data_IF_205184393186
#
_entry.id   IF_205184393186
#
_cell.length_a   1.000
_cell.length_b   1.000
_cell.length_c   1.000
_cell.angle_alpha   90.00
_cell.angle_beta   90.00
_cell.angle_gamma   90.00
#
_symmetry.space_group_name_H-M   'P 1'
#
loop_
_entity.id
_entity.type
_entity.pdbx_description
1 polymer ?
#
# COMPACT_ATOMS: atom_id res chain seq x y z
N UNK A 1 -18.52 18.24 -28.06
CA UNK A 1 -17.39 17.99 -27.38
C UNK A 1 -16.31 18.14 -28.23
N UNK A 2 -15.28 18.91 -27.99
CA UNK A 2 -14.05 19.12 -28.90
C UNK A 2 -12.79 18.40 -27.93
N UNK A 3 -12.45 17.57 -28.63
CA UNK A 3 -11.37 16.85 -27.89
C UNK A 3 -9.97 17.75 -27.94
N UNK A 4 -9.53 18.24 -27.27
CA UNK A 4 -7.84 18.52 -27.36
C UNK A 4 -6.79 17.48 -27.03
N UNK A 5 -6.00 17.14 -28.00
CA UNK A 5 -5.12 15.84 -27.42
C UNK A 5 -3.62 17.40 -26.71
N UNK A 6 -3.64 16.99 -25.47
CA UNK A 6 -2.37 17.19 -24.33
C UNK A 6 -1.13 16.69 -24.12
N UNK A 7 -1.20 15.80 -24.62
CA UNK A 7 0.21 15.03 -24.80
C UNK A 7 -0.09 14.01 -25.76
N UNK A 8 1.13 13.24 -26.32
CA UNK A 8 1.21 11.80 -27.03
C UNK A 8 3.01 11.73 -26.36
N UNK A 9 2.83 10.32 -26.03
CA UNK A 9 3.99 9.60 -25.68
C UNK A 9 4.14 8.53 -26.10
N UNK A 10 4.99 8.26 -26.40
CA UNK A 10 5.84 6.79 -27.71
C UNK A 10 5.49 5.37 -26.45
N UNK A 11 4.37 4.94 -26.77
CA UNK A 11 4.61 3.26 -25.61
C UNK A 11 5.23 2.72 -25.75
N UNK A 12 6.36 2.75 -25.17
CA UNK A 12 7.87 1.85 -24.71
C UNK A 12 7.44 0.18 -24.54
N UNK A 13 6.07 -0.21 -24.40
CA UNK A 13 5.35 -1.51 -24.67
C UNK A 13 5.28 -2.43 -25.54
N UNK A 14 4.86 -1.05 -26.64
CA UNK A 14 4.29 -1.78 -28.11
C UNK A 14 3.02 -2.66 -27.95
N UNK A 15 2.92 -2.60 -26.52
CA UNK A 15 1.74 -3.47 -26.25
C UNK A 15 0.54 -2.33 -24.55
N UNK A 16 -0.60 -2.71 -25.24
CA UNK A 16 -1.26 -1.70 -23.95
C UNK A 16 -1.39 -2.11 -22.66
N UNK A 17 -0.24 -1.71 -21.84
CA UNK A 17 -0.54 -2.16 -20.36
C UNK A 17 -1.18 -2.14 -19.19
N UNK A 18 -2.66 -2.77 -19.53
CA UNK A 18 -3.83 -3.02 -18.98
C UNK A 18 -4.00 -4.56 -19.00
N UNK A 19 -4.96 -4.73 -17.67
CA UNK A 19 -5.51 -6.21 -17.37
C UNK A 19 -6.87 -6.49 -17.88
N UNK A 20 -7.39 -5.44 -18.03
CA UNK A 20 -9.27 -5.30 -17.48
C UNK A 20 -9.79 -5.45 -16.48
N UNK A 21 -9.22 -5.03 -15.12
CA UNK A 21 -9.42 -5.72 -14.46
C UNK A 21 -9.06 -7.38 -13.84
N UNK A 22 -8.32 -7.81 -14.88
CA UNK A 22 -7.67 -9.27 -15.14
C UNK A 22 -8.55 -10.36 -15.60
N UNK A 23 -9.20 -9.41 -16.55
CA UNK A 23 -9.47 -10.34 -17.75
C UNK A 23 -9.00 -10.46 -19.28
N UNK A 24 -7.69 -9.59 -19.47
CA UNK A 24 -6.91 -9.52 -20.31
C UNK A 24 -5.34 -9.90 -19.58
N UNK A 25 -4.77 -11.14 -18.81
CA UNK A 25 -3.82 -11.66 -18.40
C UNK A 25 -2.21 -11.68 -19.44
N UNK A 26 -1.76 -11.07 -19.25
CA UNK A 26 -0.21 -11.78 -19.78
C UNK A 26 -0.03 -13.10 -19.67
N UNK A 27 0.86 -13.85 -20.31
CA UNK A 27 0.80 -15.23 -19.68
C UNK A 27 1.69 -15.67 -18.48
N UNK A 28 2.68 -15.05 -18.32
CA UNK A 28 3.07 -15.07 -16.85
C UNK A 28 1.95 -14.65 -15.39
N UNK A 29 1.34 -13.60 -16.07
CA UNK A 29 0.43 -13.48 -15.24
C UNK A 29 -0.93 -14.12 -14.74
N UNK A 30 -1.19 -14.61 -15.72
CA UNK A 30 -2.42 -15.97 -15.98
C UNK A 30 -1.67 -17.31 -15.32
N UNK A 31 -0.12 -17.86 -15.48
CA UNK A 31 0.13 -19.10 -15.35
C UNK A 31 0.58 -18.86 -13.59
N UNK A 32 0.85 -17.90 -12.72
CA UNK A 32 1.31 -17.66 -11.46
C UNK A 32 -0.68 -17.45 -10.64
N UNK A 33 -1.30 -17.01 -11.32
CA UNK A 33 -2.78 -16.78 -10.91
C UNK A 33 -3.62 -18.08 -11.00
N UNK A 34 -3.23 -19.10 -12.08
CA UNK A 34 -3.98 -19.92 -11.90
C UNK A 34 -3.53 -20.85 -10.85
N UNK A 35 -2.13 -20.83 -10.54
CA UNK A 35 -1.81 -21.14 -9.40
C UNK A 35 -2.16 -20.75 -8.06
N UNK A 36 -2.51 -19.58 -7.96
CA UNK A 36 -3.33 -19.14 -6.75
C UNK A 36 -5.10 -19.72 -6.40
N UNK A 37 -5.52 -19.91 -7.72
CA UNK A 37 -6.96 -20.53 -7.97
C UNK A 37 -6.97 -21.80 -7.57
N UNK A 38 -5.71 -22.35 -8.13
CA UNK A 38 -5.35 -24.12 -7.34
C UNK A 38 -5.31 -24.07 -5.92
N UNK A 39 -4.65 -22.77 -5.37
CA UNK A 39 -4.20 -22.85 -3.89
C UNK A 39 -5.59 -22.09 -2.71
N UNK A 40 -6.24 -21.83 -4.04
CA UNK A 40 -7.61 -21.29 -3.48
C UNK A 40 -8.65 -22.66 -2.96
N UNK A 41 -8.07 -23.91 -3.28
CA UNK A 41 -8.64 -24.83 -3.01
C UNK A 41 -8.25 -25.58 -1.99
N UNK A 42 -6.95 -25.24 -1.36
CA UNK A 42 -6.11 -26.01 -0.55
C UNK A 42 -7.07 -24.96 0.98
N UNK A 43 -7.64 -26.24 1.99
CA UNK A 43 -8.25 -25.45 2.72
C UNK A 43 -6.91 -25.16 4.16
N UNK A 44 -6.34 -26.35 4.21
CA UNK A 44 -5.58 -26.04 5.92
C UNK A 44 -4.16 -25.87 5.68
N UNK A 45 -3.69 -24.60 5.55
CA UNK A 45 -2.64 -24.50 5.93
C UNK A 45 -2.45 -24.23 7.72
N UNK A 46 -1.56 -24.91 8.59
CA UNK A 46 -1.51 -25.17 10.03
C UNK A 46 -0.98 -23.53 10.37
N UNK A 47 -0.62 -22.38 9.67
CA UNK A 47 0.14 -21.57 10.31
C UNK A 47 -1.12 -20.61 10.70
N UNK A 48 -0.82 -20.22 12.28
CA UNK A 48 -1.82 -19.90 12.88
C UNK A 48 -1.07 -17.87 12.69
N UNK A 49 0.09 -17.71 12.09
CA UNK A 49 1.27 -16.70 12.63
C UNK A 49 0.51 -16.33 10.89
N UNK A 50 0.66 -15.03 10.06
CA UNK A 50 0.41 -14.38 9.12
C UNK A 50 1.09 -13.60 8.91
N UNK A 51 2.38 -13.18 7.76
CA UNK A 51 3.29 -12.48 7.59
C UNK A 51 2.05 -11.59 6.20
N UNK A 52 2.13 -10.31 6.32
CA UNK A 52 1.23 -9.49 5.69
C UNK A 52 2.63 -8.72 5.11
N UNK A 53 3.84 -8.42 5.47
CA UNK A 53 5.14 -7.80 4.12
C UNK A 53 5.86 -9.68 4.04
N UNK A 54 5.79 -9.67 2.51
CA UNK A 54 6.94 -10.87 2.76
C UNK A 54 8.14 -10.74 2.86
N UNK A 55 8.68 -12.17 3.56
CA UNK A 55 10.05 -12.47 4.38
C UNK A 55 10.72 -12.29 3.13
N UNK A 56 10.60 -12.52 1.58
CA UNK A 56 12.05 -12.52 0.92
C UNK A 56 12.08 -10.85 0.36
N UNK A 57 10.91 -9.93 1.16
CA UNK A 57 10.98 -8.67 1.14
C UNK A 57 12.22 -7.87 2.09
N UNK A 58 11.38 -8.89 3.25
CA UNK A 58 12.01 -8.38 4.52
C UNK A 58 13.74 -8.26 4.82
N UNK A 59 13.98 -9.87 4.11
CA UNK A 59 15.56 -9.74 3.87
C UNK A 59 16.57 -9.17 3.09
N UNK A 60 15.71 -8.12 2.32
CA UNK A 60 16.58 -7.23 1.85
C UNK A 60 16.97 -6.45 3.15
N UNK A 61 16.46 -5.91 3.95
CA UNK A 61 16.51 -5.03 4.79
C UNK A 61 17.43 -5.98 6.27
N UNK A 62 17.96 -7.06 5.75
CA UNK A 62 18.42 -7.92 7.21
C UNK A 62 20.02 -7.85 6.66
N UNK A 63 20.97 -7.62 7.40
CA UNK A 63 22.50 -7.62 6.81
C UNK A 63 22.78 -9.35 7.13
N UNK A 64 22.20 -10.10 8.25
CA UNK A 64 22.38 -11.61 8.26
C UNK A 64 21.35 -12.68 7.66
N UNK A 65 20.54 -11.52 7.00
CA UNK A 65 19.29 -12.63 6.47
C UNK A 65 18.58 -13.60 7.32
N UNK A 66 18.51 -13.18 8.78
CA UNK A 66 17.99 -13.30 9.71
C UNK A 66 17.19 -12.39 10.52
N UNK A 67 17.80 -11.13 10.67
CA UNK A 67 17.01 -10.36 11.86
C UNK A 67 17.16 -8.60 10.88
N UNK A 68 15.90 -7.78 11.37
CA UNK A 68 15.97 -6.77 11.03
C UNK A 68 15.86 -6.26 12.38
N UNK A 69 16.43 -4.71 12.28
CA UNK A 69 16.41 -3.80 12.67
C UNK A 69 14.74 -2.87 13.35
N UNK A 70 14.35 -3.20 14.30
CA UNK A 70 12.56 -2.63 14.26
C UNK A 70 12.26 -1.44 15.26
N UNK A 71 12.07 -0.46 14.68
CA UNK A 71 11.13 0.55 15.66
C UNK A 71 9.87 0.59 15.88
N UNK A 72 9.27 0.13 16.76
CA UNK A 72 7.83 0.27 17.11
C UNK A 72 7.28 1.11 17.15
N UNK A 73 6.28 2.15 16.60
CA UNK A 73 6.12 3.56 16.32
C UNK A 73 5.06 2.99 17.43
N UNK A 74 4.39 2.84 18.24
CA UNK A 74 3.54 2.63 18.92
C UNK A 74 4.10 3.20 20.56
N UNK A 75 4.83 2.04 20.81
CA UNK A 75 5.51 1.94 21.85
C UNK A 75 6.74 2.89 22.01
N UNK A 76 7.51 3.31 20.84
CA UNK A 76 8.79 4.15 20.44
C UNK A 76 9.92 2.50 20.70
N UNK A 77 9.94 1.41 21.07
CA UNK A 77 10.56 0.81 20.98
C UNK A 77 11.89 -0.25 20.01
N UNK A 78 13.18 0.50 19.61
CA UNK A 78 13.86 0.31 19.02
C UNK A 78 14.43 -1.83 19.39
N UNK A 79 14.26 -2.32 18.48
CA UNK A 79 14.82 -3.68 18.96
C UNK A 79 15.28 -4.78 17.13
N UNK A 80 15.96 -5.37 18.17
CA UNK A 80 16.87 -6.54 16.18
C UNK A 80 15.80 -7.90 16.22
N UNK A 81 14.59 -7.68 15.50
CA UNK A 81 13.90 -8.58 15.72
C UNK A 81 14.10 -9.81 14.49
N UNK A 82 13.84 -11.52 14.56
CA UNK A 82 13.81 -12.15 13.54
C UNK A 82 12.81 -11.71 12.67
N UNK A 83 13.11 -12.31 11.44
CA UNK A 83 12.37 -12.35 10.26
C UNK A 83 10.83 -13.00 10.39
N UNK A 84 11.31 -14.16 11.06
CA UNK A 84 9.76 -14.81 11.62
C UNK A 84 8.95 -14.01 12.43
N UNK A 85 9.23 -13.13 13.38
CA UNK A 85 8.09 -12.30 13.97
C UNK A 85 8.27 -11.18 13.61
N UNK A 86 8.65 -10.64 12.21
CA UNK A 86 8.74 -8.84 11.86
C UNK A 86 7.11 -9.21 10.95
N UNK A 87 6.40 -8.35 11.28
CA UNK A 87 5.68 -7.60 10.17
C UNK A 87 4.42 -9.58 10.02
N UNK A 88 4.15 -9.69 11.49
CA UNK A 88 3.49 -10.82 11.73
C UNK A 88 2.41 -10.17 12.43
N UNK A 89 1.11 -11.09 12.39
CA UNK A 89 -0.62 -10.99 13.31
C UNK A 89 -0.88 -12.88 13.20
N UNK A 90 -1.41 -12.68 14.15
CA UNK A 90 -1.99 -14.02 14.60
C UNK A 90 -3.28 -14.52 13.69
N UNK A 91 -3.89 -14.97 12.88
CA UNK A 91 -5.21 -15.26 12.82
C UNK A 91 -6.03 -13.88 11.50
N UNK A 92 -4.77 -13.41 11.10
CA UNK A 92 -4.87 -12.20 10.04
C UNK A 92 -6.19 -12.12 9.08
N UNK A 93 -5.42 -13.20 8.30
CA UNK A 93 -6.31 -13.74 7.13
C UNK A 93 -6.87 -15.22 7.35
N UNK A 94 -6.92 -15.40 8.22
CA UNK A 94 -8.06 -16.52 8.40
C UNK A 94 -9.43 -16.17 8.17
N UNK A 95 -10.04 -17.14 7.54
CA UNK A 95 -11.08 -17.07 6.56
C UNK A 95 -11.99 -18.37 7.02
N UNK A 96 -13.44 -17.78 7.58
CA UNK A 96 -14.43 -18.99 7.93
C UNK A 96 -15.44 -19.01 6.38
N UNK A 97 -15.59 -20.50 6.75
CA UNK A 97 -16.35 -21.26 5.46
C UNK A 97 -17.89 -21.85 6.68
N UNK A 98 -19.36 -21.72 6.20
CA UNK A 98 -19.89 -22.10 7.08
C UNK A 98 -20.13 -23.33 7.45
N UNK A 99 -19.22 -24.29 5.74
CA UNK A 99 -19.35 -25.61 6.06
C UNK A 99 -18.52 -26.01 6.65
N UNK A 100 -17.36 -25.64 6.60
CA UNK A 100 -16.25 -26.29 6.86
C UNK A 100 -15.05 -25.54 8.58
N UNK A 101 -16.13 -24.24 8.58
CA UNK A 101 -15.34 -23.74 10.30
C UNK A 101 -14.47 -22.74 9.16
N UNK A 102 -13.39 -22.65 10.81
CA UNK A 102 -12.32 -21.24 10.23
C UNK A 102 -10.93 -21.92 9.46
N UNK A 103 -10.54 -21.79 8.63
CA UNK A 103 -9.61 -22.33 7.82
C UNK A 103 -8.41 -21.37 6.93
N UNK A 104 -6.96 -21.16 6.92
CA UNK A 104 -5.84 -20.35 6.46
C UNK A 104 -5.51 -20.46 5.12
N UNK A 105 -6.33 -21.12 4.28
CA UNK A 105 -6.33 -20.88 2.65
C UNK A 105 -6.12 -19.56 2.23
N UNK A 106 -5.80 -18.35 2.56
CA UNK A 106 -5.07 -17.13 2.20
C UNK A 106 -4.26 -16.73 2.25
N UNK A 107 -3.22 -17.66 3.41
CA UNK A 107 -1.61 -18.15 3.05
C UNK A 107 -1.36 -18.75 1.74
N UNK A 108 -2.11 -19.89 1.80
CA UNK A 108 -1.67 -20.64 0.55
C UNK A 108 -1.30 -19.75 -0.86
N UNK A 109 -2.35 -18.85 -0.80
CA UNK A 109 -2.76 -18.30 -2.26
C UNK A 109 -1.66 -17.02 -1.99
N UNK A 110 -1.40 -16.19 -1.53
CA UNK A 110 -0.32 -15.53 -0.34
C UNK A 110 1.21 -15.95 -0.60
N UNK A 111 1.03 -17.31 -0.60
CA UNK A 111 2.58 -17.83 -0.98
C UNK A 111 2.84 -17.45 -2.35
N UNK A 112 2.20 -17.75 -3.17
CA UNK A 112 2.39 -17.91 -4.88
C UNK A 112 2.52 -16.58 -5.10
N UNK A 113 2.12 -15.51 -4.47
CA UNK A 113 2.24 -14.03 -4.59
C UNK A 113 3.14 -14.20 -4.32
N UNK A 114 4.00 -14.48 -3.40
CA UNK A 114 5.01 -14.19 -2.40
C UNK A 114 6.24 -14.82 -3.19
N UNK A 115 6.13 -15.90 -3.63
CA UNK A 115 7.22 -16.50 -4.92
C UNK A 115 7.22 -15.63 -5.82
N UNK A 116 6.25 -15.29 -6.35
CA UNK A 116 6.56 -14.20 -7.73
C UNK A 116 7.40 -12.74 -7.03
N UNK A 117 6.97 -11.93 -5.61
CA UNK A 117 7.35 -11.05 -5.04
C UNK A 117 8.77 -11.15 -4.98
N UNK A 118 9.36 -12.83 -4.54
CA UNK A 118 10.92 -12.93 -4.22
C UNK A 118 11.96 -13.12 -6.00
N UNK A 119 11.04 -13.54 -6.98
CA UNK A 119 11.39 -13.29 -8.20
C UNK A 119 12.05 -12.10 -8.76
N UNK A 120 10.81 -11.13 -8.86
CA UNK A 120 10.75 -9.76 -9.02
C UNK A 120 11.63 -9.09 -8.24
N UNK A 121 11.94 -9.23 -7.06
CA UNK A 121 12.80 -8.68 -5.78
C UNK A 121 14.21 -8.79 -6.56
N UNK A 122 14.90 -10.12 -6.86
CA UNK A 122 15.78 -10.55 -7.56
C UNK A 122 16.22 -9.67 -8.77
N UNK A 123 15.05 -9.96 -9.76
CA UNK A 123 15.07 -9.26 -11.13
C UNK A 123 15.93 -7.50 -10.78
N UNK A 124 14.63 -6.59 -10.12
CA UNK A 124 14.50 -5.34 -9.41
C UNK A 124 15.98 -5.01 -9.37
N UNK A 125 16.81 -5.90 -8.24
CA UNK A 125 17.94 -5.28 -7.44
C UNK A 125 19.25 -6.12 -8.00
N UNK A 126 19.02 -7.34 -9.16
CA UNK A 126 20.05 -7.10 -10.35
C UNK A 126 19.75 -6.01 -11.56
N UNK A 127 19.17 -5.45 -11.69
CA UNK A 127 18.97 -4.85 -12.75
C UNK A 127 20.23 -3.34 -13.07
N UNK A 128 20.98 -3.12 -13.95
CA UNK A 128 21.67 -2.53 -14.42
C UNK A 128 21.04 -1.57 -15.31
N UNK A 129 21.33 0.10 -15.75
CA UNK A 129 21.10 0.59 -16.83
C UNK A 129 21.12 0.30 -18.33
N UNK A 130 20.36 -0.07 -19.32
CA UNK A 130 20.71 -0.70 -20.18
C UNK A 130 19.77 -2.23 -20.47
N UNK A 131 19.79 -2.16 -19.39
CA UNK A 131 18.95 -3.95 -19.05
C UNK A 131 17.22 -4.02 -19.90
N UNK A 132 17.03 -5.07 -20.56
CA UNK A 132 15.98 -4.95 -21.25
C UNK A 132 14.76 -5.28 -20.18
N UNK A 133 13.36 -5.27 -20.09
CA UNK A 133 12.50 -5.28 -19.58
C UNK A 133 11.51 -5.90 -20.05
N UNK A 134 11.22 -7.11 -19.59
CA UNK A 134 9.98 -8.01 -20.49
C UNK A 134 8.47 -7.40 -19.84
N UNK A 135 7.40 -7.00 -21.17
CA UNK A 135 6.20 -6.53 -20.30
C UNK A 135 5.57 -7.25 -19.35
N UNK A 136 6.01 -8.64 -19.68
CA UNK A 136 5.43 -9.92 -18.57
C UNK A 136 6.25 -9.29 -17.05
N UNK A 137 7.32 -9.01 -16.93
CA UNK A 137 7.74 -8.76 -15.39
C UNK A 137 7.10 -7.33 -14.78
N UNK A 138 7.14 -6.52 -15.94
CA UNK A 138 6.15 -5.25 -15.96
C UNK A 138 5.20 -5.25 -14.98
N UNK A 139 4.03 -6.14 -16.32
CA UNK A 139 2.26 -6.49 -15.68
C UNK A 139 2.49 -7.16 -14.40
N UNK A 140 3.58 -8.30 -14.00
CA UNK A 140 3.60 -9.13 -12.78
C UNK A 140 4.06 -8.01 -11.71
N UNK A 141 4.92 -7.04 -12.03
CA UNK A 141 5.22 -6.12 -11.15
C UNK A 141 3.97 -4.78 -10.83
N UNK A 142 3.33 -4.96 -11.56
CA UNK A 142 1.90 -3.96 -11.14
C UNK A 142 1.47 -4.91 -9.99
N UNK A 143 0.94 -5.85 -11.01
CA UNK A 143 0.30 -6.95 -9.74
C UNK A 143 0.70 -6.73 -8.19
N UNK A 144 1.96 -7.37 -8.39
CA UNK A 144 2.71 -7.36 -7.28
C UNK A 144 2.37 -6.38 -6.06
N UNK A 145 2.48 -5.40 -6.71
CA UNK A 145 2.77 -4.48 -6.21
C UNK A 145 1.21 -3.74 -5.72
N UNK A 146 0.40 -4.18 -6.07
CA UNK A 146 -1.35 -4.00 -5.76
C UNK A 146 -1.56 -4.83 -4.73
N UNK A 147 -0.85 -6.14 -4.16
CA UNK A 147 -1.27 -7.16 -3.26
C UNK A 147 -0.51 -6.50 -2.00
N UNK A 148 1.14 -5.95 -2.64
CA UNK A 148 1.41 -5.50 -1.49
C UNK A 148 1.14 -4.64 -0.83
N UNK A 149 0.61 -3.49 -0.97
CA UNK A 149 -0.22 -2.37 -0.80
C UNK A 149 -1.25 -2.72 -0.39
N UNK A 150 -2.25 -3.83 -1.09
CA UNK A 150 -3.64 -3.88 0.03
C UNK A 150 -3.55 -5.36 1.08
N UNK A 151 -2.71 -5.81 1.34
CA UNK A 151 -3.02 -7.03 1.93
C UNK A 151 -2.01 -6.22 3.34
N UNK A 152 -2.20 -5.44 3.96
CA UNK A 152 -1.48 -4.64 5.20
C UNK A 152 -2.76 -4.07 6.31
N UNK A 153 -2.16 -4.25 7.35
CA UNK A 153 -3.01 -3.58 8.76
C UNK A 153 -3.56 -2.64 8.57
N UNK A 154 -2.81 -1.71 7.68
CA UNK A 154 -2.94 -0.17 7.65
C UNK A 154 -4.58 -0.23 6.39
N UNK A 155 -4.25 -0.85 5.61
CA UNK A 155 -5.13 -0.90 4.74
C UNK A 155 -6.64 -1.81 5.31
N UNK A 156 -6.61 -2.81 6.12
CA UNK A 156 -7.88 -3.45 6.50
C UNK A 156 -8.07 -2.17 7.85
N UNK A 157 -7.40 -1.38 8.22
CA UNK A 157 -8.23 -0.26 9.44
C UNK A 157 -8.47 0.37 8.66
N UNK A 158 -8.48 0.76 7.38
CA UNK A 158 -8.58 2.17 6.06
C UNK A 158 -10.31 1.58 6.11
N UNK A 159 -10.13 0.18 5.74
CA UNK A 159 -11.87 -0.34 5.15
C UNK A 159 -12.46 -0.46 6.26
N UNK A 160 -12.24 -0.94 7.46
CA UNK A 160 -13.41 -0.30 8.93
C UNK A 160 -13.55 0.49 8.95
N UNK A 161 -12.43 1.71 8.64
CA UNK A 161 -13.08 3.31 8.96
C UNK A 161 -13.86 3.63 7.88
N UNK A 162 -13.68 3.02 6.69
CA UNK A 162 -14.59 3.38 5.74
C UNK A 162 -16.50 2.39 5.74
N UNK A 163 -16.27 1.74 6.11
CA UNK A 163 -17.11 0.56 6.52
C UNK A 163 -17.90 1.45 7.91
N UNK A 164 -17.21 1.76 8.90
CA UNK A 164 -18.04 2.32 10.30
C UNK A 164 -18.41 3.40 9.19
N UNK A 165 -18.02 4.45 8.51
CA UNK A 165 -18.12 5.96 8.15
C UNK A 165 -19.59 5.22 7.21
N UNK A 166 -20.04 4.46 6.44
CA UNK A 166 -20.90 4.44 5.85
C UNK A 166 -22.38 4.00 6.72
N UNK A 167 -22.00 3.08 7.52
CA UNK A 167 -23.04 3.15 9.02
C UNK A 167 -23.53 4.26 9.09
N UNK A 168 -22.48 4.86 9.96
CA UNK A 168 -23.14 6.45 10.38
C UNK A 168 -23.76 7.15 9.36
N UNK A 169 -23.38 6.76 7.60
CA UNK A 169 -23.97 8.39 6.78
C UNK A 169 -25.15 7.45 5.92
N UNK A 170 -25.24 6.45 5.87
CA UNK A 170 -26.68 5.56 4.85
C UNK A 170 -27.19 5.18 5.16
N UNK A 171 -27.12 4.95 6.94
CA UNK A 171 -28.48 4.18 7.27
C UNK A 171 -28.57 2.72 7.51
N UNK A 172 -27.30 2.06 6.17
CA UNK A 172 -27.32 0.81 6.11
C UNK A 172 -26.85 0.56 6.91
N UNK A 173 -27.06 -1.08 6.63
CA UNK A 173 -26.41 -2.36 7.81
C UNK A 173 -25.04 -2.67 6.99
N UNK A 174 -24.01 -1.96 7.14
CA UNK A 174 -22.47 -2.63 6.14
C UNK A 174 -22.17 -3.58 7.80
N UNK A 175 -22.48 -4.70 6.65
CA UNK A 175 -21.72 -6.12 7.29
C UNK A 175 -20.19 -5.93 8.28
N UNK A 176 -19.82 -6.17 9.38
CA UNK A 176 -18.79 -5.92 9.75
C UNK A 176 -17.05 -6.67 8.68
N UNK A 177 -16.40 -6.09 8.88
CA UNK A 177 -15.36 -6.59 8.33
C UNK A 177 -14.57 -7.90 8.55
N UNK A 178 -15.16 -8.92 8.04
CA UNK A 178 -14.53 -10.01 8.79
C UNK A 178 -13.21 -10.07 8.00
N UNK A 179 -12.45 -11.12 8.81
CA UNK A 179 -11.11 -11.66 7.82
C UNK A 179 -11.29 -12.27 6.65
N UNK A 180 -12.53 -12.91 6.11
CA UNK A 180 -12.97 -13.17 5.06
C UNK A 180 -13.12 -12.25 4.01
N UNK A 181 -14.42 -11.16 4.20
CA UNK A 181 -14.27 -9.77 3.66
C UNK A 181 -13.25 -9.40 3.29
N UNK A 182 -12.22 -8.71 4.07
CA UNK A 182 -10.59 -8.51 4.00
C UNK A 182 -9.91 -9.15 2.72
N UNK A 183 -9.92 -10.77 2.87
CA UNK A 183 -9.25 -11.44 1.87
C UNK A 183 -10.03 -11.30 0.43
N UNK A 184 -11.18 -11.63 0.67
CA UNK A 184 -12.07 -10.93 -0.85
C UNK A 184 -11.85 -9.63 -1.59
N UNK A 185 -11.65 -8.67 -0.48
CA UNK A 185 -11.28 -7.35 -1.26
C UNK A 185 -10.32 -7.09 -1.80
N UNK A 186 -8.84 -7.90 -0.95
CA UNK A 186 -7.22 -7.95 -1.08
C UNK A 186 -7.73 -8.53 -2.25
N UNK A 187 -8.01 -9.56 -2.84
CA UNK A 187 -7.97 -10.52 -4.04
C UNK A 187 -8.65 -9.82 -5.58
N UNK A 188 -10.05 -9.02 -4.69
CA UNK A 188 -10.73 -8.59 -6.04
C UNK A 188 -9.98 -7.32 -5.93
N UNK A 189 -9.44 -7.01 -5.02
CA UNK A 189 -8.92 -5.20 -5.67
C UNK A 189 -7.08 -4.89 -6.10
N UNK A 190 -6.92 -6.33 -6.66
CA UNK A 190 -5.32 -6.12 -6.24
C UNK A 190 -5.33 -6.17 -8.34
N UNK A 191 -6.14 -6.60 -9.41
CA UNK A 191 -6.35 -6.27 -10.88
C UNK A 191 -6.25 -4.80 -10.78
N UNK A 192 -7.99 -4.61 -10.26
CA UNK A 192 -7.66 -2.70 -10.87
C UNK A 192 -7.09 -1.91 -10.25
N UNK A 193 -6.29 -2.11 -8.90
CA UNK A 193 -5.50 -1.52 -9.11
C UNK A 193 -4.03 -1.92 -9.82
N UNK A 194 -3.65 -2.35 -10.07
CA UNK A 194 -2.57 -3.25 -11.72
C UNK A 194 -2.86 -2.44 -12.68
N UNK A 195 -4.75 -2.75 -12.94
CA UNK A 195 -4.51 -1.18 -13.77
C UNK A 195 -3.93 0.56 -13.79
N UNK A 196 -3.92 0.45 -12.58
CA UNK A 196 -3.70 1.92 -12.01
C UNK A 196 -1.92 1.82 -12.13
N UNK A 197 -1.30 0.66 -11.81
CA UNK A 197 -0.02 0.80 -11.84
C UNK A 197 0.74 0.59 -13.13
N UNK A 198 -0.02 -0.40 -13.94
CA UNK A 198 0.57 -0.77 -15.08
C UNK A 198 0.39 0.43 -16.24
N UNK A 199 -0.39 1.58 -16.04
CA UNK A 199 -0.24 2.58 -16.71
C UNK A 199 0.76 3.89 -16.43
N UNK A 200 1.73 3.83 -15.50
CA UNK A 200 2.98 4.43 -15.07
C UNK A 200 4.40 3.91 -15.10
N UNK A 201 4.97 4.82 -15.33
CA UNK A 201 6.14 4.86 -15.94
C UNK A 201 7.15 4.47 -14.97
N UNK A 202 7.85 2.92 -14.92
CA UNK A 202 8.57 2.34 -14.47
C UNK A 202 9.56 3.06 -13.98
N UNK A 203 10.17 3.43 -12.67
CA UNK A 203 11.88 3.88 -12.57
C UNK A 203 12.16 3.20 -11.75
N UNK A 204 13.61 3.38 -11.62
CA UNK A 204 14.35 2.82 -10.56
C UNK A 204 15.59 4.08 -9.79
N UNK A 205 15.11 4.35 -8.67
CA UNK A 205 16.01 5.19 -8.03
C UNK A 205 17.12 4.36 -7.20
N UNK A 206 18.17 4.73 -6.97
CA UNK A 206 19.43 4.76 -6.35
C UNK A 206 20.15 5.53 -5.40
N UNK A 207 20.26 5.25 -4.27
CA UNK A 207 21.11 5.53 -3.11
C UNK A 207 22.22 5.09 -2.94
N UNK A 208 23.68 5.36 -3.46
CA UNK A 208 24.84 4.80 -3.64
C UNK A 208 25.20 4.29 -1.74
N UNK A 209 24.11 5.34 -0.94
CA UNK A 209 24.95 5.61 0.43
C UNK A 209 24.03 4.40 1.26
N UNK A 210 23.47 3.28 0.68
CA UNK A 210 22.10 2.94 1.28
C UNK A 210 21.49 3.39 2.88
N UNK A 211 20.95 4.61 2.36
CA UNK A 211 20.18 5.34 3.63
C UNK A 211 19.18 5.00 3.20
N UNK A 212 18.37 4.26 2.79
CA UNK A 212 16.85 4.34 2.61
C UNK A 212 16.30 3.07 3.97
N UNK A 213 14.69 3.44 4.37
CA UNK A 213 14.34 2.74 5.16
C UNK A 213 13.09 1.95 4.57
N UNK A 214 12.25 1.37 5.42
CA UNK A 214 11.26 0.69 5.07
C UNK A 214 10.22 0.66 5.90
N UNK A 215 8.73 0.12 6.04
CA UNK A 215 7.99 -0.20 7.12
C UNK A 215 7.11 -1.40 6.60
N UNK A 216 6.19 -1.47 7.86
CA UNK A 216 5.08 -2.01 7.90
C UNK A 216 4.00 -2.34 6.59
N UNK A 217 4.35 -0.87 5.79
CA UNK A 217 3.77 -0.75 4.69
C UNK A 217 4.79 -0.51 3.95
N UNK A 218 5.09 -1.54 3.03
CA UNK A 218 6.08 -1.25 1.85
C UNK A 218 5.57 -0.76 0.75
N UNK A 219 4.60 -0.44 0.43
CA UNK A 219 4.32 0.43 -0.87
C UNK A 219 3.57 1.75 -0.26
N UNK A 220 4.42 2.88 -0.75
CA UNK A 220 3.73 4.14 0.12
C UNK A 220 3.30 5.06 -1.67
N UNK A 221 2.83 6.38 -1.09
CA UNK A 221 2.03 7.27 -2.14
C UNK A 221 2.59 8.21 -2.01
N UNK A 222 2.84 9.54 -2.99
CA UNK A 222 3.32 10.68 -2.48
C UNK A 222 1.89 11.75 -2.80
N UNK A 223 2.09 12.60 -1.60
CA UNK A 223 1.61 13.46 -1.40
C UNK A 223 1.47 14.23 -2.62
N UNK A 224 0.26 14.56 -4.12
CA UNK A 224 -0.02 15.16 -4.95
C UNK A 224 -0.09 16.42 -4.17
N UNK A 225 0.52 17.79 -5.17
CA UNK A 225 -0.02 18.88 -4.48
C UNK A 225 -1.82 19.47 -5.52
N UNK A 226 -1.73 18.48 -5.98
CA UNK A 226 -3.31 19.03 -6.93
C UNK A 226 -4.54 18.00 -6.07
N UNK A 227 -4.50 16.89 -5.78
CA UNK A 227 -5.50 15.75 -5.53
C UNK A 227 -5.33 16.34 -3.79
N UNK A 228 -6.32 16.20 -3.00
CA UNK A 228 -6.96 16.28 -1.78
C UNK A 228 -7.14 15.04 -1.07
N UNK A 229 -7.11 14.22 -1.74
CA UNK A 229 -7.17 12.74 -0.77
C UNK A 229 -5.61 12.06 -1.88
N UNK A 230 -4.92 11.11 -1.72
CA UNK A 230 -4.17 10.34 -2.12
C UNK A 230 -4.28 9.34 -2.68
N UNK A 231 -4.78 8.80 -3.53
CA UNK A 231 -5.30 7.86 -4.63
C UNK A 231 -3.93 6.96 -5.39
N UNK A 232 -4.10 5.69 -5.72
CA UNK A 232 -3.84 5.12 -6.79
C UNK A 232 -3.59 5.88 -8.14
N UNK A 233 -4.30 6.13 -7.99
CA UNK A 233 -4.76 7.08 -9.83
C UNK A 233 -4.03 8.33 -9.73
N UNK A 234 -4.25 9.09 -8.30
CA UNK A 234 -4.12 11.02 -8.85
C UNK A 234 -2.53 10.67 -7.71
N UNK A 235 -1.83 9.64 -7.46
CA UNK A 235 -0.84 10.29 -6.92
C UNK A 235 0.16 10.39 -7.75
N UNK A 236 1.48 11.08 -7.52
CA UNK A 236 2.26 11.40 -8.38
C UNK A 236 3.72 10.41 -8.49
N UNK A 237 3.61 9.63 -7.55
CA UNK A 237 4.57 8.34 -7.29
C UNK A 237 3.98 7.42 -6.54
N UNK A 238 3.93 6.32 -6.53
CA UNK A 238 4.03 5.39 -5.70
C UNK A 238 5.40 4.49 -5.54
N UNK A 239 6.21 4.72 -4.26
CA UNK A 239 7.68 4.17 -4.15
C UNK A 239 7.06 2.77 -3.00
N UNK A 240 8.25 2.29 -4.01
CA UNK A 240 8.37 0.70 -3.18
C UNK A 240 9.88 0.43 -2.77
N UNK A 241 10.48 1.02 -1.96
CA UNK A 241 11.99 0.60 -0.87
C UNK A 241 11.99 -0.53 -1.47
N UNK A 242 13.16 -1.32 -2.23
CA UNK A 242 13.36 -2.63 -2.03
C UNK A 242 14.46 -2.69 -1.35
N UNK A 243 15.47 -2.25 -1.18
CA UNK A 243 16.78 -2.91 0.07
C UNK A 243 17.26 -1.29 0.24
N UNK A 244 18.16 -1.16 0.92
CA UNK A 244 18.48 0.15 1.46
C UNK A 244 19.25 0.90 0.70
N UNK A 245 19.14 0.09 -0.34
CA UNK A 245 20.26 1.33 -1.28
C UNK A 245 19.71 1.83 -2.67
N UNK A 246 17.98 0.80 -2.84
CA UNK A 246 17.22 0.62 -4.34
C UNK A 246 15.90 0.91 -3.76
N UNK A 247 15.40 1.65 -4.62
CA UNK A 247 13.73 1.63 -5.04
C UNK A 247 13.45 1.44 -6.25
N UNK A 248 11.88 1.01 -6.10
CA UNK A 248 10.98 1.13 -7.27
C UNK A 248 10.42 2.33 -7.57
N UNK A 249 9.91 3.42 -8.40
CA UNK A 249 9.25 3.88 -8.32
C UNK A 249 8.11 4.15 -9.71
N UNK A 250 7.11 4.29 -9.43
CA UNK A 250 6.00 4.07 -10.53
C UNK A 250 5.08 5.57 -10.79
N UNK A 251 5.64 6.48 -11.28
CA UNK A 251 5.37 7.49 -11.66
C UNK A 251 4.03 8.24 -12.86
N UNK A 252 3.54 9.24 -12.50
CA UNK A 252 2.62 9.74 -13.70
C UNK A 252 3.49 10.34 -14.74
N UNK A 253 4.42 10.38 -15.15
CA UNK A 253 5.05 11.23 -16.10
C UNK A 253 5.87 10.24 -16.49
N UNK A 254 4.84 9.88 -17.30
CA UNK A 254 5.45 9.07 -19.05
C UNK A 254 6.50 9.82 -19.63
N UNK A 255 7.53 9.16 -20.17
CA UNK A 255 8.97 9.61 -20.75
C UNK A 255 9.57 8.62 -22.13
N UNK A 256 8.34 7.94 -22.68
CA UNK A 256 8.18 6.67 -23.35
C UNK A 256 9.56 5.94 -23.34
N UNK A 257 10.57 5.70 -22.32
CA UNK A 257 11.28 4.91 -22.01
C UNK A 257 10.64 3.94 -21.09
N UNK A 258 11.19 2.37 -21.15
CA UNK A 258 10.68 1.20 -20.35
C UNK A 258 10.85 1.43 -19.36
N UNK A 259 11.82 1.98 -18.75
CA UNK A 259 12.41 2.22 -17.50
C UNK A 259 13.32 3.91 -17.25
N UNK A 260 12.93 4.28 -16.17
CA UNK A 260 13.78 5.56 -16.03
C UNK A 260 15.01 5.29 -14.92
N UNK A 261 16.27 5.50 -14.98
CA UNK A 261 17.48 5.11 -13.21
C UNK A 261 17.36 6.70 -13.04
N UNK A 262 17.47 6.72 -11.60
CA UNK A 262 17.82 8.09 -11.32
C UNK A 262 18.67 7.53 -9.86
N UNK A 263 19.36 8.53 -9.72
CA UNK A 263 20.45 8.48 -8.36
C UNK A 263 19.94 9.53 -7.21
N UNK A 264 19.41 9.03 -6.41
CA UNK A 264 18.66 9.95 -5.04
C UNK A 264 19.81 10.75 -4.70
N UNK A 265 19.41 12.13 -4.00
CA UNK A 265 20.47 12.96 -3.22
C UNK A 265 19.67 13.00 -2.05
N UNK A 266 20.78 13.44 -1.32
CA UNK A 266 20.61 13.57 0.42
C UNK A 266 19.00 14.06 0.53
N UNK A 267 18.45 15.45 0.33
CA UNK A 267 17.37 16.05 0.00
C UNK A 267 16.09 14.98 0.09
N UNK A 268 16.31 14.09 -1.47
CA UNK A 268 15.23 13.35 -1.38
C UNK A 268 15.21 11.67 -1.09
N UNK A 269 16.55 11.44 -0.07
CA UNK A 269 16.45 10.51 0.80
C UNK A 269 15.76 11.08 2.26
N UNK A 270 16.18 11.97 2.15
CA UNK A 270 15.55 12.88 3.82
C UNK A 270 14.18 12.85 3.81
N UNK A 271 13.44 13.15 2.82
CA UNK A 271 12.14 13.37 2.24
C UNK A 271 11.20 12.07 2.24
N UNK A 272 11.93 10.75 1.31
CA UNK A 272 11.23 9.70 1.30
C UNK A 272 11.34 8.96 3.15
N UNK A 273 12.61 8.77 3.78
CA UNK A 273 12.35 8.60 5.23
C UNK A 273 11.38 9.33 5.88
N UNK A 274 11.19 10.12 5.78
CA UNK A 274 10.32 11.18 6.38
C UNK A 274 8.72 10.77 5.87
N UNK A 275 8.62 10.21 4.59
CA UNK A 275 7.56 9.70 4.11
C UNK A 275 6.90 8.31 4.82
N UNK A 276 8.22 7.37 5.09
CA UNK A 276 8.20 6.20 5.39
C UNK A 276 7.81 6.15 6.82
N UNK A 277 8.53 6.70 7.59
CA UNK A 277 7.99 7.29 9.20
C UNK A 277 7.00 7.60 9.54
N UNK A 278 6.22 8.42 8.85
CA UNK A 278 5.07 9.15 8.90
C UNK A 278 3.73 8.08 8.34
N UNK A 279 3.91 7.22 7.47
CA UNK A 279 3.19 6.09 6.72
C UNK A 279 3.25 4.89 7.31
N UNK A 280 4.02 4.59 8.41
CA UNK A 280 4.02 2.98 8.96
C UNK A 280 3.38 2.73 10.06
N UNK A 281 2.44 1.52 9.83
CA UNK A 281 1.56 1.38 10.67
C UNK A 281 1.81 1.45 12.01
N UNK A 282 2.68 -0.07 12.31
CA UNK A 282 3.58 0.23 13.60
C UNK A 282 4.99 -0.22 13.60
N UNK A 283 5.57 -0.35 12.61
CA UNK A 283 6.77 -0.44 12.23
C UNK A 283 7.59 -0.08 11.55
N UNK A 284 8.85 1.15 11.72
CA UNK A 284 9.74 1.71 10.69
C UNK A 284 11.16 0.35 10.80
N UNK A 285 11.24 -0.08 9.54
CA UNK A 285 12.66 -0.97 9.58
C UNK A 285 13.62 -0.65 8.73
N UNK A 286 15.43 -0.53 9.61
CA UNK A 286 16.40 0.03 8.49
C UNK A 286 17.30 -1.25 9.14
N UNK A 287 18.45 -0.54 8.64
CA UNK A 287 19.44 -1.53 8.50
C UNK A 287 20.02 -1.01 9.79
N UNK A 288 20.96 -1.93 11.25
CA UNK A 288 21.32 -1.93 12.42
C UNK A 288 21.89 -0.64 12.43
N UNK A 289 22.98 -0.46 11.72
CA UNK A 289 23.99 1.03 11.67
C UNK A 289 23.01 2.16 11.73
N UNK A 290 21.81 2.64 11.05
CA UNK A 290 21.09 3.25 10.86
C UNK A 290 20.88 4.67 12.05
N UNK A 291 21.34 6.11 12.07
CA UNK A 291 21.07 6.22 13.00
C UNK A 291 20.56 7.74 12.90
N UNK A 292 19.53 7.78 11.91
CA UNK A 292 18.73 8.69 12.03
C UNK A 292 17.22 8.37 12.14
N UNK A 293 16.65 7.19 12.74
CA UNK A 293 15.45 6.71 13.46
C UNK A 293 14.77 7.55 14.65
N UNK A 294 13.88 7.97 14.76
CA UNK A 294 13.43 8.58 16.03
C UNK A 294 13.17 7.88 17.29
N UNK A 295 14.07 6.67 17.93
CA UNK A 295 13.89 6.24 18.78
C UNK A 295 13.63 6.63 20.16
N UNK A 296 13.03 6.00 20.93
CA UNK A 296 12.51 6.29 22.12
C UNK A 296 11.37 7.51 22.65
N UNK A 297 10.95 8.10 21.11
CA UNK A 297 9.59 8.93 20.26
C UNK A 297 8.50 7.85 20.31
N UNK A 298 7.51 8.42 20.81
CA UNK A 298 6.09 7.61 20.48
C UNK A 298 5.31 7.96 19.17
N UNK A 299 5.16 7.94 18.06
CA UNK A 299 4.63 8.35 16.78
C UNK A 299 3.37 8.39 17.11
N UNK A 300 2.67 9.34 17.14
CA UNK A 300 1.25 9.30 16.98
C UNK A 300 0.50 8.77 15.82
N UNK A 301 -0.48 7.77 16.25
CA UNK A 301 -0.94 6.96 14.91
C UNK A 301 -1.80 7.33 14.84
N UNK A 302 -1.91 7.51 13.30
CA UNK A 302 -2.78 8.68 12.87
C UNK A 302 -3.85 7.96 12.45
N UNK A 303 -5.38 8.82 12.10
CA UNK A 303 -6.00 8.50 11.84
C UNK A 303 -6.61 7.97 10.52
N UNK A 304 -7.18 6.85 10.26
CA UNK A 304 -6.77 6.39 8.76
C UNK A 304 -8.28 6.98 7.84
N UNK A 305 -9.62 7.44 8.83
CA UNK A 305 -10.00 8.57 8.00
C UNK A 305 -11.01 9.45 9.24
N UNK A 306 -10.34 10.22 9.23
CA UNK A 306 -10.88 11.64 10.17
C UNK A 306 -12.28 11.91 9.62
N UNK A 307 -13.31 12.88 10.01
CA UNK A 307 -14.16 13.78 9.59
C UNK A 307 -14.83 14.59 10.69
N UNK A 308 -13.98 15.62 11.18
CA UNK A 308 -14.34 16.76 11.81
C UNK A 308 -15.69 17.31 10.99
N UNK A 309 -16.97 17.73 11.34
CA UNK A 309 -17.56 19.02 11.12
C UNK A 309 -18.07 19.74 11.91
N UNK A 310 -17.39 21.41 12.00
CA UNK A 310 -17.28 22.59 12.47
C UNK A 310 -18.15 23.46 11.51
N UNK A 311 -19.66 23.82 12.14
CA UNK A 311 -19.49 25.19 11.30
C UNK A 311 -19.12 26.58 11.25
N UNK A 312 -18.47 26.35 10.28
CA UNK A 312 -18.07 27.77 9.80
C UNK A 312 -18.69 28.87 9.66
N UNK A 313 -20.05 29.09 9.28
CA UNK A 313 -20.63 30.29 9.19
C UNK A 313 -22.06 29.86 8.96
N UNK A 314 -22.89 29.72 10.42
CA UNK A 314 -24.11 29.80 10.24
C UNK A 314 -25.25 29.70 9.22
N UNK A 315 -24.72 31.49 9.17
CA UNK A 315 -25.59 32.41 7.98
C UNK A 315 -25.76 31.03 6.60
N UNK A 316 -24.13 31.55 6.40
CA UNK A 316 -23.56 30.81 4.74
C UNK A 316 -24.05 29.18 4.92
N UNK A 317 -24.94 28.31 5.98
CA UNK A 317 -24.52 27.05 5.98
C UNK A 317 -23.36 26.24 5.66
N UNK A 318 -22.20 26.42 5.67
CA UNK A 318 -20.72 26.22 5.55
C UNK A 318 -20.13 25.49 7.06
N UNK A 319 -19.71 23.96 6.38
CA UNK A 319 -19.51 23.39 7.14
C UNK A 319 -17.98 22.88 6.74
N UNK A 320 -16.83 22.82 7.98
CA UNK A 320 -15.27 22.69 7.37
C UNK A 320 -15.37 21.10 7.95
N UNK A 321 -15.10 20.05 6.91
CA UNK A 321 -15.05 18.69 7.06
C UNK A 321 -13.35 18.59 6.82
N UNK A 322 -12.36 18.18 8.12
CA UNK A 322 -11.42 17.29 8.48
C UNK A 322 -11.49 16.13 7.92
N UNK A 323 -10.96 15.69 6.54
CA UNK A 323 -10.66 14.80 6.23
C UNK A 323 -9.24 14.10 6.26
N UNK A 324 -9.10 13.00 7.70
CA UNK A 324 -7.59 12.60 7.92
C UNK A 324 -7.52 11.36 7.18
N UNK A 325 -6.64 10.67 6.17
CA UNK A 325 -6.23 9.46 5.87
C UNK A 325 -4.72 9.46 6.30
N UNK A 326 -4.13 8.15 6.69
CA UNK A 326 -3.42 7.58 7.20
C UNK A 326 -1.79 8.23 6.36
N UNK A 327 -1.96 8.97 5.57
CA UNK A 327 -1.24 10.07 4.57
C UNK A 327 -1.11 11.57 5.12
N UNK A 328 -2.19 11.84 4.90
CA UNK A 328 -2.45 13.38 5.80
C UNK A 328 -3.93 13.62 6.44
N UNK A 329 -3.99 14.59 6.63
CA UNK A 329 -5.16 15.82 7.18
C UNK A 329 -5.62 16.92 6.13
N UNK A 330 -6.51 16.71 5.88
CA UNK A 330 -7.04 17.63 4.70
C UNK A 330 -8.64 18.21 5.29
N UNK A 331 -8.56 19.60 5.46
CA UNK A 331 -10.07 20.38 5.55
C UNK A 331 -10.59 21.00 4.32
N UNK A 332 -12.11 20.47 4.21
CA UNK A 332 -12.84 21.50 2.97
C UNK A 332 -13.86 22.01 3.71
N UNK A 333 -13.91 23.04 3.41
CA UNK A 333 -14.87 23.79 3.47
C UNK A 333 -16.37 23.28 2.21
N UNK A 334 -17.20 22.95 3.11
CA UNK A 334 -18.31 22.95 2.00
C UNK A 334 -19.57 22.75 2.30
N UNK A 335 -21.04 23.43 1.99
CA UNK A 335 -22.23 23.49 2.24
C UNK A 335 -22.39 22.07 2.99
N UNK A 336 -23.10 22.82 4.29
CA UNK A 336 -23.47 21.95 5.72
C UNK A 336 -24.92 21.13 4.76
N UNK A 337 -24.39 20.16 4.37
CA UNK A 337 -25.44 18.49 3.71
C UNK A 337 -26.27 18.48 5.19
N UNK A 338 -26.96 17.74 5.40
CA UNK A 338 -27.75 17.24 6.57
C UNK A 338 -26.42 16.38 7.33
N UNK A 339 -25.47 16.18 6.52
CA UNK A 339 -24.26 15.28 6.77
C UNK A 339 -23.58 16.02 8.13
N UNK A 340 -23.91 17.42 8.18
CA UNK A 340 -23.08 18.16 9.33
C UNK A 340 -23.92 18.62 10.40
N UNK A 341 -25.10 18.30 10.35
CA UNK A 341 -26.27 18.23 11.94
C UNK A 341 -26.53 17.15 12.36
N UNK A 342 -26.05 16.26 12.08
CA UNK A 342 -26.17 14.34 13.19
C UNK A 342 -24.71 15.00 13.80
N UNK A 343 -23.93 15.59 14.03
CA UNK A 343 -22.66 15.34 14.33
C UNK A 343 -22.49 16.37 15.97
N UNK A 344 -23.30 17.48 16.06
CA UNK A 344 -23.57 17.99 16.69
C UNK A 344 -24.74 18.23 18.01
N UNK A 345 -25.39 16.81 17.98
CA UNK A 345 -26.23 16.52 18.47
C UNK A 345 -25.97 16.08 20.12
N UNK A 346 -25.31 16.48 20.85
CA UNK A 346 -25.20 16.81 22.18
C UNK A 346 -25.83 17.94 23.17
N UNK A 347 -27.52 17.85 22.51
CA UNK A 347 -27.71 19.17 23.44
C UNK A 347 -28.20 17.84 24.60
N UNK A 348 -27.17 18.16 25.66
CA UNK A 348 -27.50 18.64 27.07
C UNK A 348 -29.00 18.50 27.48
N UNK A 349 -29.64 17.27 28.08
CA UNK A 349 -31.25 17.74 29.06
C UNK A 349 -30.50 18.77 29.90
N UNK A 350 -31.59 19.65 30.18
CA UNK A 350 -31.96 20.21 31.67
C UNK A 350 -32.29 19.49 32.40
#
# INVERSE_FOLDING_TARGET
MEWRLVSSVPNPWGQIPVSDGGQDLNPRVQEYMARVAAAAVRRDCASRRHHYVPKAYLRAWSPDGKRVRVLDTVNGLDRLLGLRDTCVRENFYRVTDPQHGPHNQAEAMLSVIDDETARLLRLLRAWEPGDDVEFDDFMSLAVVLAFQRNRTPQRKRLLEAQDAWMRIRGGQEVPELTSTEFVKKVFRSAYRAADEHSTRQLELWDDPQARLITSDQPVLMSFGSISRTPSTLTSRYLWWPLSPSRMLVLSQGLCGRKVVHRTLGRRDVDRLRAAVIKNAEAAVIALPNDTDLPAGRRLARRPQLSLACEPVDPQARKCRIELGCGYGTQTLDRVCQPLCAMVGGRRTAK
#
